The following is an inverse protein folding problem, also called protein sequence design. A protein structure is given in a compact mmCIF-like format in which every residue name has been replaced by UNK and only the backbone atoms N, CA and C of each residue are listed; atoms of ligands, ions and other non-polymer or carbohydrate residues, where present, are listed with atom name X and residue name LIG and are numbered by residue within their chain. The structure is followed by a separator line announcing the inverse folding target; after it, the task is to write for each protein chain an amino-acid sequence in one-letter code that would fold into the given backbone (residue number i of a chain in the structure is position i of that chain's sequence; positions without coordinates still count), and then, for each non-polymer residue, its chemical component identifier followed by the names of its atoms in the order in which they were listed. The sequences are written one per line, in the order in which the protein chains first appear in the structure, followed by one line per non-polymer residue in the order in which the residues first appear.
data_IF_457306466965
#
_entry.id   IF_457306466965
#
_cell.length_a   1.000
_cell.length_b   1.000
_cell.length_c   1.000
_cell.angle_alpha   90.00
_cell.angle_beta   90.00
_cell.angle_gamma   90.00
#
_symmetry.space_group_name_H-M   'P 1'
#
loop_
_entity.id
_entity.type
_entity.pdbx_description
1 polymer ?
#
# COMPACT_ATOMS: atom_id res chain seq x y z
N UNK A 1 27.27 0.56 14.30
CA UNK A 1 28.16 -0.75 13.89
C UNK A 1 28.40 -1.22 15.00
N UNK A 2 29.46 -1.18 16.11
CA UNK A 2 29.51 -2.07 16.87
C UNK A 2 28.19 -2.80 17.46
N UNK A 3 27.37 -2.50 17.66
CA UNK A 3 26.36 -2.81 18.38
C UNK A 3 25.87 -4.06 17.80
N UNK A 4 25.84 -3.29 16.35
CA UNK A 4 25.66 -5.13 15.22
C UNK A 4 25.98 -6.16 14.81
N UNK A 5 27.42 -5.93 14.90
CA UNK A 5 28.40 -6.63 14.95
C UNK A 5 28.54 -8.14 15.99
N UNK A 6 28.67 -6.83 17.53
CA UNK A 6 28.11 -7.83 18.53
C UNK A 6 26.46 -8.58 18.65
N UNK A 7 25.66 -7.90 18.55
CA UNK A 7 24.29 -8.93 18.22
C UNK A 7 24.26 -9.62 17.09
N UNK A 8 24.89 -9.76 16.06
CA UNK A 8 25.23 -11.30 14.92
C UNK A 8 26.40 -11.87 15.79
N UNK A 9 27.49 -11.64 16.55
CA UNK A 9 27.86 -12.29 17.72
C UNK A 9 27.20 -13.25 18.10
N UNK A 10 26.29 -12.56 18.96
CA UNK A 10 25.76 -13.29 19.65
C UNK A 10 24.56 -13.94 19.22
N UNK A 11 24.27 -13.46 18.05
CA UNK A 11 23.22 -14.80 17.41
C UNK A 11 24.05 -15.41 17.37
N UNK A 12 24.94 -15.45 16.32
CA UNK A 12 26.19 -16.39 15.98
C UNK A 12 26.20 -18.15 17.13
N UNK A 13 26.36 -17.18 17.88
CA UNK A 13 26.77 -18.29 19.30
C UNK A 13 25.86 -18.75 20.00
N UNK A 14 25.86 -20.28 19.99
CA UNK A 14 24.33 -21.22 20.02
C UNK A 14 23.70 -21.10 21.37
N UNK A 15 24.32 -20.08 22.78
CA UNK A 15 23.69 -19.66 24.13
C UNK A 15 24.82 -18.18 24.42
N UNK A 16 23.45 -17.43 24.88
CA UNK A 16 23.88 -16.05 25.25
C UNK A 16 23.25 -16.01 26.53
N UNK A 17 23.63 -16.05 27.65
CA UNK A 17 23.02 -15.73 29.17
C UNK A 17 22.41 -14.31 29.27
N UNK A 18 22.02 -14.00 29.95
CA UNK A 18 21.60 -12.66 30.91
C UNK A 18 23.05 -12.35 31.15
N UNK A 19 23.96 -12.86 31.80
CA UNK A 19 25.02 -12.29 32.42
C UNK A 19 26.24 -12.21 31.40
N UNK A 20 26.00 -12.71 29.88
CA UNK A 20 27.07 -11.97 29.13
C UNK A 20 26.06 -10.88 28.14
N UNK A 21 25.51 -10.44 28.05
CA UNK A 21 24.65 -9.23 27.77
C UNK A 21 24.68 -8.14 29.22
N UNK A 22 24.44 -8.47 30.12
CA UNK A 22 24.76 -7.34 31.13
C UNK A 22 26.20 -6.74 31.35
N UNK A 23 27.31 -8.07 31.29
CA UNK A 23 28.68 -7.41 30.94
C UNK A 23 28.83 -6.64 29.49
N UNK A 24 28.57 -7.53 27.94
CA UNK A 24 28.52 -6.36 27.30
C UNK A 24 27.41 -4.78 27.40
N UNK A 25 26.87 -4.39 27.78
CA UNK A 25 26.43 -3.71 28.59
C UNK A 25 26.82 -2.27 29.39
N UNK A 26 27.55 -3.29 30.27
CA UNK A 26 28.35 -2.27 31.41
C UNK A 26 29.76 -2.32 30.73
N UNK A 27 30.39 -3.16 30.00
CA UNK A 27 31.88 -2.11 29.72
C UNK A 27 31.55 -1.21 28.50
N UNK A 28 29.97 -1.03 27.60
CA UNK A 28 30.00 -0.19 26.31
C UNK A 28 29.85 1.13 27.29
N UNK A 29 30.36 2.29 26.53
CA UNK A 29 30.22 3.84 26.89
C UNK A 29 28.85 4.19 26.57
N UNK A 30 28.31 4.93 27.50
CA UNK A 30 27.38 5.38 27.66
C UNK A 30 26.36 5.96 26.44
N UNK A 31 27.10 6.75 25.60
CA UNK A 31 27.09 7.01 23.99
C UNK A 31 26.88 5.53 22.96
N UNK A 32 27.50 4.73 23.19
CA UNK A 32 27.67 3.57 22.24
C UNK A 32 26.45 2.65 22.66
N UNK A 33 25.43 2.89 23.66
CA UNK A 33 24.47 2.20 24.24
C UNK A 33 23.34 2.29 23.31
N UNK A 34 22.85 1.35 22.35
CA UNK A 34 21.33 1.52 21.35
C UNK A 34 20.03 2.36 22.09
N UNK A 35 19.96 3.38 21.00
CA UNK A 35 18.37 4.00 21.70
C UNK A 35 17.31 3.33 21.22
N UNK A 36 16.87 2.52 21.59
CA UNK A 36 15.16 1.43 20.91
C UNK A 36 14.40 3.25 20.49
N UNK A 37 13.97 3.46 19.50
CA UNK A 37 13.16 4.38 19.03
C UNK A 37 11.54 3.89 19.74
N UNK A 38 10.74 4.71 19.92
CA UNK A 38 9.23 4.78 20.03
C UNK A 38 8.76 3.49 19.02
N UNK A 39 7.53 2.91 19.24
CA UNK A 39 7.48 1.31 18.64
C UNK A 39 5.39 1.09 18.88
N UNK A 40 5.05 1.05 18.09
CA UNK A 40 3.49 0.73 18.10
C UNK A 40 2.84 -0.61 17.45
N UNK A 41 2.41 -1.26 17.82
CA UNK A 41 1.27 -1.86 17.07
C UNK A 41 0.10 -1.76 17.21
N UNK A 42 -0.15 -1.37 16.30
CA UNK A 42 -1.79 -1.33 15.40
C UNK A 42 -2.65 -2.18 14.83
N UNK A 43 -4.06 -2.48 15.22
CA UNK A 43 -4.85 -3.07 14.67
C UNK A 43 -5.66 -2.42 13.92
N UNK A 44 -6.05 -3.37 12.72
CA UNK A 44 -7.36 -2.62 11.76
C UNK A 44 -8.63 -3.12 11.47
N UNK A 45 -9.43 -2.48 11.37
CA UNK A 45 -10.60 -3.09 10.49
C UNK A 45 -10.94 -2.37 9.02
N UNK A 46 -11.18 -2.72 8.01
CA UNK A 46 -11.05 -2.03 6.90
C UNK A 46 -12.55 -2.38 6.43
N UNK A 47 -13.49 -1.24 5.56
CA UNK A 47 -14.18 -1.87 4.63
C UNK A 47 -13.77 -1.22 3.04
N UNK A 48 -13.68 -1.84 1.61
CA UNK A 48 -13.09 -2.01 0.71
C UNK A 48 -14.71 -1.55 -0.27
N UNK A 49 -15.12 -0.29 -0.46
CA UNK A 49 -16.34 0.45 -1.18
C UNK A 49 -15.89 -0.52 -2.58
N UNK A 50 -17.03 -0.94 -3.92
CA UNK A 50 -17.21 -1.05 -4.81
C UNK A 50 -16.89 -0.26 -5.87
N UNK A 51 -16.20 0.04 -6.82
CA UNK A 51 -17.01 0.53 -8.07
C UNK A 51 -17.69 0.16 -8.22
N UNK A 52 -19.16 1.45 -8.51
CA UNK A 52 -20.09 0.87 -9.30
C UNK A 52 -19.82 0.82 -10.91
N UNK A 53 -20.70 0.09 -11.36
CA UNK A 53 -20.83 -0.28 -12.80
C UNK A 53 -20.83 1.40 -13.46
N UNK A 54 -21.56 1.77 -13.28
CA UNK A 54 -21.47 2.95 -13.49
C UNK A 54 -20.43 3.95 -14.08
N UNK A 55 -19.52 4.12 -12.95
CA UNK A 55 -17.84 4.50 -13.22
C UNK A 55 -17.30 3.72 -14.13
N UNK A 56 -17.32 2.04 -14.20
CA UNK A 56 -16.65 1.65 -15.07
C UNK A 56 -16.98 1.84 -16.78
N UNK A 57 -18.51 1.66 -16.81
CA UNK A 57 -18.62 2.36 -18.24
C UNK A 57 -18.19 3.94 -18.44
N UNK A 58 -18.48 4.79 -17.64
CA UNK A 58 -18.33 5.85 -17.76
C UNK A 58 -16.53 5.83 -18.70
N UNK A 59 -15.67 5.31 -17.83
CA UNK A 59 -14.35 5.10 -17.94
C UNK A 59 -14.02 4.59 -19.18
N UNK A 60 -14.89 3.63 -19.49
CA UNK A 60 -14.80 3.00 -20.94
C UNK A 60 -14.95 3.97 -22.10
N UNK A 61 -16.46 4.42 -21.98
CA UNK A 61 -16.97 5.57 -22.85
C UNK A 61 -15.83 6.89 -23.08
N UNK A 62 -15.65 6.99 -22.03
CA UNK A 62 -14.42 7.79 -22.20
C UNK A 62 -13.14 7.44 -23.52
N UNK A 63 -12.61 6.02 -22.82
CA UNK A 63 -11.87 5.96 -23.85
C UNK A 63 -11.78 5.85 -25.09
N UNK A 64 -13.52 5.33 -25.54
CA UNK A 64 -13.84 5.45 -26.66
C UNK A 64 -14.24 6.30 -27.31
N UNK A 65 -14.20 7.85 -26.73
CA UNK A 65 -14.54 8.83 -26.81
C UNK A 65 -12.98 9.63 -27.42
N UNK A 66 -11.96 9.17 -26.96
CA UNK A 66 -10.48 9.79 -26.98
C UNK A 66 -9.81 8.80 -28.48
N UNK A 67 -10.51 7.64 -28.54
CA UNK A 67 -10.29 6.79 -29.64
C UNK A 67 -10.68 7.27 -31.08
N UNK A 68 -12.04 7.84 -31.11
CA UNK A 68 -12.86 8.65 -31.97
C UNK A 68 -11.76 9.55 -32.31
N UNK A 69 -11.59 10.04 -31.45
CA UNK A 69 -11.21 11.98 -31.68
C UNK A 69 -9.66 11.30 -32.42
N UNK A 70 -8.89 10.42 -32.01
CA UNK A 70 -7.46 10.30 -32.63
C UNK A 70 -8.17 9.49 -34.02
N UNK A 71 -8.70 8.97 -34.31
CA UNK A 71 -9.17 8.03 -35.37
C UNK A 71 -9.64 9.21 -36.90
N UNK A 72 -10.48 10.61 -36.24
CA UNK A 72 -10.90 11.24 -37.04
C UNK A 72 -9.67 12.42 -37.23
N UNK A 73 -8.69 12.35 -36.29
CA UNK A 73 -7.23 13.32 -36.98
C UNK A 73 -7.77 15.06 -35.85
N UNK A 74 -8.54 15.00 -35.07
CA UNK A 74 -9.18 16.04 -34.07
C UNK A 74 -7.47 16.43 -32.90
N UNK A 75 -7.03 15.31 -33.11
CA UNK A 75 -6.27 15.17 -31.91
C UNK A 75 -5.18 13.94 -31.80
N UNK A 76 -3.78 14.30 -31.27
CA UNK A 76 -3.12 12.71 -30.76
C UNK A 76 -2.92 12.40 -29.99
N UNK A 77 -2.63 11.01 -29.96
CA UNK A 77 -2.73 10.15 -28.60
C UNK A 77 -2.13 10.81 -27.74
N UNK A 78 -0.35 11.04 -28.04
CA UNK A 78 0.08 11.99 -26.89
C UNK A 78 -0.19 13.23 -26.37
N UNK A 79 -1.15 14.30 -27.28
CA UNK A 79 -1.88 15.07 -26.39
C UNK A 79 -3.04 14.57 -25.69
N UNK A 80 -3.60 13.41 -25.63
CA UNK A 80 -4.78 13.01 -24.90
C UNK A 80 -3.73 12.44 -23.82
N UNK A 81 -3.00 11.86 -23.91
CA UNK A 81 -2.18 10.92 -22.76
C UNK A 81 -1.66 11.96 -21.19
N UNK A 82 -1.27 12.99 -22.16
CA UNK A 82 -0.60 14.28 -21.29
C UNK A 82 -1.80 14.72 -20.71
N UNK A 83 -3.06 15.15 -21.01
CA UNK A 83 -4.32 16.11 -20.63
C UNK A 83 -5.01 14.91 -19.50
N UNK A 84 -5.04 13.59 -20.01
CA UNK A 84 -6.19 12.67 -19.22
C UNK A 84 -5.66 11.50 -18.81
N UNK A 85 -4.37 10.96 -18.82
CA UNK A 85 -3.91 9.45 -18.89
C UNK A 85 -3.44 9.28 -17.53
N UNK A 86 -4.36 8.78 -16.27
CA UNK A 86 -3.58 8.40 -14.85
C UNK A 86 -2.62 7.87 -14.66
N UNK A 87 -1.76 7.74 -15.23
CA UNK A 87 -0.42 7.15 -15.47
C UNK A 87 0.61 7.79 -15.02
N UNK A 88 0.87 8.80 -14.22
CA UNK A 88 1.31 10.20 -14.15
C UNK A 88 3.00 9.63 -14.74
N UNK A 89 3.70 8.42 -14.44
CA UNK A 89 4.99 8.47 -14.96
C UNK A 89 4.61 8.41 -16.81
N UNK A 90 4.32 8.21 -17.28
CA UNK A 90 3.97 8.27 -18.31
C UNK A 90 3.39 9.40 -19.24
N UNK A 91 2.13 10.08 -18.76
CA UNK A 91 1.43 10.81 -19.49
C UNK A 91 2.29 11.94 -19.55
N UNK A 92 3.27 12.50 -18.78
CA UNK A 92 4.09 13.83 -19.16
C UNK A 92 4.89 13.60 -20.53
N UNK A 93 5.05 12.24 -20.68
CA UNK A 93 6.07 12.09 -22.13
C UNK A 93 5.03 11.67 -22.79
N UNK A 94 3.72 12.01 -23.38
CA UNK A 94 2.59 11.53 -23.97
C UNK A 94 2.13 10.02 -24.20
N UNK A 95 2.24 9.45 -22.64
CA UNK A 95 2.34 8.09 -22.55
C UNK A 95 2.60 7.10 -22.86
N UNK A 96 4.19 7.64 -23.77
CA UNK A 96 5.29 6.60 -23.99
C UNK A 96 5.56 5.42 -22.64
N UNK A 97 5.93 4.17 -23.24
CA UNK A 97 6.63 3.35 -22.32
C UNK A 97 7.78 2.99 -23.04
N UNK A 98 8.78 2.94 -22.88
CA UNK A 98 10.54 2.53 -22.78
C UNK A 98 10.24 1.07 -23.78
N UNK A 99 11.05 0.73 -24.19
CA UNK A 99 11.11 -0.72 -24.95
C UNK A 99 11.41 -1.62 -23.84
N UNK A 100 9.98 -2.55 -23.78
CA UNK A 100 9.93 -3.36 -22.75
C UNK A 100 9.65 -5.01 -23.30
N UNK A 101 10.59 -6.10 -22.91
CA UNK A 101 9.74 -7.19 -23.01
C UNK A 101 8.42 -7.87 -22.45
N UNK A 102 7.72 -8.64 -22.46
CA UNK A 102 6.30 -8.94 -22.72
C UNK A 102 6.42 -9.52 -20.73
N UNK A 103 7.58 -9.95 -20.49
CA UNK A 103 7.64 -10.36 -18.72
C UNK A 103 7.81 -9.13 -17.96
N UNK A 104 7.78 -7.73 -18.10
CA UNK A 104 7.83 -6.42 -17.42
C UNK A 104 6.81 -5.94 -18.05
N UNK A 105 5.53 -6.29 -18.50
CA UNK A 105 4.64 -5.72 -18.74
C UNK A 105 3.36 -6.46 -17.67
N UNK A 106 1.73 -5.55 -17.57
CA UNK A 106 0.93 -6.59 -16.88
C UNK A 106 0.88 -7.73 -18.24
N UNK A 107 0.37 -8.99 -17.78
CA UNK A 107 -0.41 -9.38 -18.93
C UNK A 107 -1.41 -9.49 -20.15
N UNK A 108 -2.02 -8.57 -19.11
CA UNK A 108 -3.73 -8.35 -20.17
C UNK A 108 -2.87 -7.40 -21.11
N UNK A 109 -2.17 -6.05 -20.52
CA UNK A 109 -1.59 -5.02 -21.54
C UNK A 109 -0.47 -5.89 -22.48
N UNK A 110 0.28 -6.77 -22.12
CA UNK A 110 1.38 -6.96 -22.88
C UNK A 110 0.35 -8.08 -24.25
N UNK A 111 -0.78 -8.72 -23.70
CA UNK A 111 -1.35 -9.58 -24.33
C UNK A 111 -2.00 -8.96 -26.10
N UNK A 112 -2.12 -7.32 -26.01
CA UNK A 112 -3.18 -6.70 -26.76
C UNK A 112 -1.46 -6.06 -27.68
N UNK A 113 -0.64 -5.70 -26.20
CA UNK A 113 0.17 -4.56 -27.00
C UNK A 113 1.15 -5.35 -28.30
N UNK A 114 1.43 -6.69 -27.84
CA UNK A 114 2.34 -7.29 -29.18
C UNK A 114 1.26 -7.73 -29.85
N UNK A 115 0.13 -7.98 -30.13
CA UNK A 115 -0.42 -7.80 -31.38
C UNK A 115 -0.73 -6.79 -32.08
N UNK A 116 -0.35 -5.67 -32.00
CA UNK A 116 -0.43 -4.37 -32.23
C UNK A 116 0.26 -4.80 -33.49
N UNK A 117 0.14 -4.23 -35.02
CA UNK A 117 1.42 -4.27 -35.91
C UNK A 117 0.83 -2.82 -36.43
N UNK A 118 0.30 -1.92 -36.20
CA UNK A 118 0.01 -0.80 -37.29
C UNK A 118 0.45 0.55 -36.64
N UNK A 119 1.27 1.60 -36.51
CA UNK A 119 1.46 2.32 -35.16
C UNK A 119 0.39 3.58 -35.49
N UNK A 120 -0.29 3.16 -36.34
CA UNK A 120 -1.57 4.27 -36.77
C UNK A 120 -2.58 3.77 -35.69
N UNK A 121 -2.87 2.87 -35.33
CA UNK A 121 -3.81 2.66 -34.60
C UNK A 121 -4.13 2.22 -33.23
N UNK A 122 -5.09 2.92 -32.52
CA UNK A 122 -5.59 2.47 -31.46
C UNK A 122 -6.12 1.15 -30.90
N UNK A 123 -5.48 0.65 -29.48
CA UNK A 123 -6.17 -1.11 -29.47
C UNK A 123 -7.55 -0.70 -28.67
N UNK A 124 -7.94 -1.91 -28.91
CA UNK A 124 -8.70 -1.96 -28.00
C UNK A 124 -8.79 -1.62 -26.43
N UNK A 125 -10.13 -1.26 -25.82
CA UNK A 125 -9.55 -0.98 -24.29
C UNK A 125 -9.12 -2.43 -23.40
N UNK A 126 -8.24 -2.45 -23.00
CA UNK A 126 -7.82 -3.36 -22.29
C UNK A 126 -7.72 -3.30 -20.54
N UNK A 127 -8.06 -4.23 -19.87
CA UNK A 127 -8.32 -3.78 -18.62
C UNK A 127 -7.24 -5.18 -17.99
N UNK A 128 -6.73 -4.21 -16.71
CA UNK A 128 -5.23 -4.29 -16.19
C UNK A 128 -5.69 -4.30 -14.58
N UNK A 129 -4.67 -4.43 -14.01
CA UNK A 129 -4.80 -4.52 -12.12
C UNK A 129 -5.03 -2.93 -11.93
N UNK A 130 -4.23 -2.23 -13.07
CA UNK A 130 -3.79 -0.60 -12.52
C UNK A 130 -5.78 0.05 -13.30
N UNK A 131 -6.40 -0.29 -13.85
CA UNK A 131 -7.54 0.47 -14.46
C UNK A 131 -7.58 -0.10 -15.85
N UNK A 132 -8.08 0.82 -16.93
CA UNK A 132 -8.49 0.63 -18.37
C UNK A 132 -7.52 1.35 -19.24
N UNK A 133 -6.58 0.26 -19.90
CA UNK A 133 -5.95 1.33 -20.94
C UNK A 133 -6.69 1.46 -22.20
N UNK A 134 -6.19 2.42 -23.55
CA UNK A 134 -6.02 2.22 -24.97
C UNK A 134 -4.19 2.13 -24.93
N UNK A 135 -4.32 1.22 -25.94
CA UNK A 135 -2.43 1.54 -26.38
C UNK A 135 -2.45 1.73 -27.95
N UNK A 136 -1.33 2.82 -28.09
CA UNK A 136 -0.82 2.53 -29.70
C UNK A 136 0.73 2.20 -29.72
N UNK A 137 1.02 1.38 -30.37
CA UNK A 137 2.03 0.68 -31.01
C UNK A 137 3.13 2.14 -31.66
N UNK A 138 4.29 1.89 -30.89
CA UNK A 138 5.39 3.14 -31.58
C UNK A 138 6.27 2.52 -32.93
N UNK A 139 6.96 1.40 -32.10
CA UNK A 139 7.86 0.28 -32.65
C UNK A 139 8.41 -0.83 -32.07
N UNK A 140 8.59 -1.66 -32.41
CA UNK A 140 9.07 -3.37 -32.73
C UNK A 140 10.52 -3.28 -32.50
N UNK A 141 11.29 -3.79 -31.33
CA UNK A 141 12.96 -4.24 -31.76
C UNK A 141 12.55 -5.67 -31.59
N UNK A 142 12.64 -6.92 -32.43
CA UNK A 142 13.07 -7.95 -31.55
C UNK A 142 11.81 -8.88 -30.84
N UNK A 143 12.27 -8.82 -29.34
CA UNK A 143 11.31 -9.26 -28.62
C UNK A 143 10.87 -8.42 -27.43
N UNK A 144 10.97 -6.74 -27.91
CA UNK A 144 10.58 -5.93 -26.72
C UNK A 144 10.21 -4.87 -27.68
N UNK A 145 9.04 -4.17 -27.08
CA UNK A 145 8.14 -3.16 -27.76
C UNK A 145 7.78 -1.87 -26.94
N UNK A 146 7.66 -0.88 -28.02
CA UNK A 146 7.79 0.84 -27.16
C UNK A 146 6.12 1.12 -27.59
N UNK A 147 5.47 1.68 -27.09
CA UNK A 147 4.26 2.05 -26.39
C UNK A 147 4.17 3.22 -26.33
N UNK A 148 2.37 3.66 -26.47
CA UNK A 148 1.69 4.87 -26.00
C UNK A 148 1.00 3.75 -25.18
N UNK A 149 0.34 4.82 -24.27
CA UNK A 149 -0.92 3.77 -23.32
C UNK A 149 -1.52 5.69 -22.42
N UNK A 150 -3.16 5.29 -22.49
CA UNK A 150 -3.94 5.88 -21.78
C UNK A 150 -4.25 5.08 -20.67
N UNK A 151 -4.33 5.60 -19.62
CA UNK A 151 -5.02 4.81 -18.50
C UNK A 151 -5.84 5.48 -17.59
N UNK A 152 -7.28 5.30 -17.78
CA UNK A 152 -8.09 5.45 -16.65
C UNK A 152 -8.50 4.85 -15.78
N UNK A 153 -8.67 5.57 -14.47
CA UNK A 153 -9.14 3.84 -13.44
C UNK A 153 -10.18 4.44 -12.51
N UNK A 154 -11.52 3.38 -12.57
CA UNK A 154 -12.48 3.78 -12.10
C UNK A 154 -12.04 4.58 -10.90
N UNK A 155 -12.78 5.40 -10.30
CA UNK A 155 -12.99 5.98 -8.69
C UNK A 155 -14.12 5.73 -8.01
N UNK A 156 -13.86 5.60 -6.58
CA UNK A 156 -15.01 5.32 -5.85
C UNK A 156 -15.64 6.95 -5.71
N UNK A 157 -17.01 6.55 -6.00
CA UNK A 157 -17.86 8.11 -5.39
C UNK A 157 -17.48 8.59 -4.59
N UNK A 158 -17.63 9.83 -3.80
CA UNK A 158 -17.91 10.17 -2.19
C UNK A 158 -18.41 9.27 -1.53
N UNK A 159 -19.85 9.46 -2.07
CA UNK A 159 -20.93 8.97 -1.16
C UNK A 159 -20.54 7.34 -0.76
N UNK A 160 -20.06 6.28 -1.62
CA UNK A 160 -19.53 5.13 -1.24
C UNK A 160 -18.80 5.11 0.28
N UNK A 161 -17.46 6.33 -0.31
CA UNK A 161 -16.65 5.92 0.80
C UNK A 161 -17.11 6.56 2.11
N UNK A 162 -18.21 7.74 2.39
CA UNK A 162 -18.99 8.36 2.66
C UNK A 162 -20.18 6.78 3.97
N UNK A 163 -20.38 6.25 2.93
CA UNK A 163 -21.32 5.04 3.37
C UNK A 163 -20.00 3.81 4.41
N UNK A 164 -18.89 3.59 3.73
CA UNK A 164 -18.04 3.30 4.35
C UNK A 164 -17.76 3.90 5.74
N UNK A 165 -17.27 4.53 5.57
CA UNK A 165 -16.37 5.49 6.95
C UNK A 165 -17.84 5.72 7.75
N UNK A 166 -19.38 5.54 7.70
CA UNK A 166 -20.13 5.69 8.55
C UNK A 166 -20.43 4.17 9.11
N UNK A 167 -20.69 2.97 8.22
CA UNK A 167 -20.51 1.71 8.46
C UNK A 167 -19.28 1.41 9.59
N UNK A 168 -18.46 1.96 9.42
CA UNK A 168 -16.92 1.59 10.33
C UNK A 168 -16.96 2.55 12.02
N UNK A 169 -17.41 3.69 11.78
CA UNK A 169 -17.89 4.56 12.72
C UNK A 169 -19.00 3.90 13.49
N UNK A 170 -20.09 3.31 12.98
CA UNK A 170 -20.71 2.51 13.66
C UNK A 170 -20.37 1.35 14.29
N UNK A 171 -19.35 0.47 13.39
CA UNK A 171 -18.94 -0.38 14.09
C UNK A 171 -17.59 -0.23 15.66
N UNK A 172 -17.13 0.88 15.30
CA UNK A 172 -16.13 1.15 16.53
C UNK A 172 -17.10 1.28 17.72
N UNK A 173 -18.50 2.23 17.39
CA UNK A 173 -19.37 2.68 18.83
C UNK A 173 -19.50 1.39 19.66
N UNK A 174 -20.12 0.61 18.00
CA UNK A 174 -20.52 -1.16 18.95
C UNK A 174 -19.25 -1.87 19.79
N UNK A 175 -18.01 -1.53 19.45
CA UNK A 175 -16.78 -1.65 20.26
C UNK A 175 -17.01 -1.13 21.55
N UNK A 176 -17.09 0.54 21.50
CA UNK A 176 -16.94 0.83 22.50
C UNK A 176 -18.22 0.98 23.72
N UNK A 177 -19.16 0.25 23.20
CA UNK A 177 -20.51 0.23 24.07
C UNK A 177 -19.90 -1.54 24.82
N UNK A 178 -19.33 -2.32 24.05
CA UNK A 178 -19.31 -3.46 24.54
C UNK A 178 -20.01 -4.22 24.15
N UNK A 179 -20.35 -4.43 23.12
CA UNK A 179 -21.16 -5.47 21.93
C UNK A 179 -19.87 -6.59 21.50
N UNK A 180 -19.01 -6.42 21.09
CA UNK A 180 -17.67 -7.43 20.81
C UNK A 180 -16.54 -6.19 21.11
N UNK A 181 -15.91 -7.13 21.16
CA UNK A 181 -14.01 -6.54 20.90
C UNK A 181 -13.83 -6.38 19.57
N UNK A 182 -12.73 -5.44 19.77
CA UNK A 182 -12.09 -4.85 18.03
C UNK A 182 -11.76 -6.29 17.47
N UNK A 183 -10.97 -7.49 17.93
CA UNK A 183 -10.59 -8.42 17.32
C UNK A 183 -11.62 -9.47 17.43
N UNK A 184 -12.73 -9.41 17.64
CA UNK A 184 -14.18 -10.17 16.72
C UNK A 184 -14.54 -9.49 15.68
N UNK A 185 -14.28 -8.36 15.88
CA UNK A 185 -14.99 -7.42 14.99
C UNK A 185 -14.13 -7.47 13.56
N UNK A 186 -12.38 -7.52 14.00
CA UNK A 186 -11.62 -7.67 12.82
C UNK A 186 -11.57 -9.09 12.38
N UNK A 187 -11.91 -9.74 12.21
CA UNK A 187 -12.54 -11.41 12.23
C UNK A 187 -13.16 -11.60 11.56
N UNK A 188 -14.26 -11.00 11.87
CA UNK A 188 -16.18 -11.19 11.41
C UNK A 188 -16.17 -10.10 10.06
N UNK A 189 -15.83 -9.06 10.06
CA UNK A 189 -16.25 -7.93 9.71
C UNK A 189 -15.37 -6.63 8.58
N UNK A 190 -13.97 -6.78 9.02
CA UNK A 190 -13.14 -6.56 8.39
C UNK A 190 -12.43 -6.94 7.27
N UNK A 191 -12.73 -6.52 5.43
CA UNK A 191 -12.59 -6.61 4.47
C UNK A 191 -11.02 -6.96 4.10
N UNK A 192 -9.94 -6.69 4.87
CA UNK A 192 -8.86 -6.98 4.59
C UNK A 192 -8.30 -8.31 5.01
N UNK A 193 -8.08 -9.09 4.22
CA UNK A 193 -7.65 -10.11 3.57
C UNK A 193 -6.41 -10.59 4.56
N UNK A 194 -5.28 -9.64 4.73
CA UNK A 194 -4.08 -9.89 5.32
C UNK A 194 -4.37 -9.87 7.01
N UNK A 195 -5.00 -8.99 7.15
CA UNK A 195 -4.72 -8.76 8.61
C UNK A 195 -6.20 -9.50 9.68
N UNK A 196 -7.12 -10.10 8.53
CA UNK A 196 -8.46 -10.23 9.22
C UNK A 196 -8.52 -11.48 10.34
N UNK A 197 -7.69 -12.57 9.70
CA UNK A 197 -7.14 -14.01 10.25
C UNK A 197 -6.33 -13.50 11.45
N UNK A 198 -5.96 -12.67 12.08
CA UNK A 198 -5.19 -12.07 12.56
C UNK A 198 -5.72 -11.17 13.68
N UNK A 199 -6.95 -11.20 14.30
CA UNK A 199 -7.33 -10.05 14.94
C UNK A 199 -7.61 -8.76 14.02
N UNK A 200 -7.29 -8.41 13.19
CA UNK A 200 -6.70 -7.19 12.36
C UNK A 200 -5.59 -6.50 12.58
N UNK A 201 -4.45 -7.51 13.29
CA UNK A 201 -2.95 -6.85 13.34
C UNK A 201 -2.09 -6.90 11.95
N UNK A 202 -1.63 -5.50 12.11
CA UNK A 202 -1.13 -5.04 11.20
C UNK A 202 0.50 -5.84 11.37
N UNK A 203 1.23 -6.35 10.03
CA UNK A 203 2.32 -7.08 10.12
C UNK A 203 3.22 -6.00 9.72
N UNK A 204 4.55 -5.67 10.46
CA UNK A 204 5.72 -4.98 9.76
C UNK A 204 5.78 -5.87 8.31
N UNK A 205 6.34 -5.78 7.18
CA UNK A 205 6.86 -6.59 6.14
C UNK A 205 8.91 -6.28 6.24
N UNK A 206 9.23 -5.18 6.77
CA UNK A 206 10.64 -4.85 7.29
C UNK A 206 11.31 -5.65 8.44
N UNK A 207 10.56 -6.05 9.16
CA UNK A 207 11.05 -6.86 11.02
C UNK A 207 10.42 -8.35 10.87
N UNK A 208 9.19 -8.33 10.21
CA UNK A 208 8.38 -9.74 10.07
C UNK A 208 7.77 -9.61 11.72
N UNK A 209 7.32 -8.32 11.88
CA UNK A 209 7.11 -7.98 13.44
C UNK A 209 6.00 -7.60 13.35
N UNK A 210 4.93 -7.36 14.47
CA UNK A 210 4.00 -6.58 14.35
C UNK A 210 4.34 -4.94 15.08
N UNK A 211 5.30 -5.23 14.80
CA UNK A 211 6.27 -3.65 15.75
C UNK A 211 6.34 -2.76 14.33
N UNK A 212 6.08 -1.27 14.73
CA UNK A 212 6.52 -0.17 14.00
C UNK A 212 7.00 0.92 14.13
N UNK A 213 7.99 1.15 13.65
CA UNK A 213 8.42 2.73 13.90
C UNK A 213 7.58 3.93 13.48
N UNK A 214 7.17 5.05 14.00
CA UNK A 214 5.98 5.74 13.35
C UNK A 214 6.04 5.51 11.97
N UNK A 215 7.50 5.93 11.32
CA UNK A 215 7.56 6.43 9.64
C UNK A 215 7.57 4.86 8.70
N UNK A 216 7.25 3.76 9.59
CA UNK A 216 7.05 2.51 8.90
C UNK A 216 5.74 2.48 8.50
N UNK A 217 5.06 2.71 9.26
CA UNK A 217 3.29 2.86 9.21
C UNK A 217 3.23 3.29 7.61
N UNK A 218 1.93 3.36 7.04
CA UNK A 218 1.23 4.31 6.29
C UNK A 218 1.14 5.85 6.94
N UNK A 219 1.20 6.84 6.01
CA UNK A 219 1.09 7.70 6.33
C UNK A 219 -0.35 8.38 7.05
N UNK A 220 -1.24 7.88 6.25
CA UNK A 220 -2.71 7.75 7.03
C UNK A 220 -2.62 7.11 8.50
N UNK A 221 -2.24 6.23 8.56
CA UNK A 221 -2.28 5.61 10.04
C UNK A 221 -1.33 6.68 10.87
N UNK A 222 -0.24 6.60 10.45
CA UNK A 222 0.43 7.24 11.52
C UNK A 222 0.22 8.34 12.36
N UNK A 223 -0.81 9.06 11.48
CA UNK A 223 -1.37 10.55 11.15
C UNK A 223 -2.44 10.10 12.62
N UNK A 224 -2.99 9.08 12.69
CA UNK A 224 -4.09 8.88 13.51
C UNK A 224 -3.43 8.17 14.74
N UNK A 225 -2.74 7.36 14.42
CA UNK A 225 -1.96 6.81 15.78
C UNK A 225 -1.17 7.64 16.65
N UNK A 226 -0.51 8.39 16.17
CA UNK A 226 0.45 10.17 16.42
C UNK A 226 -0.63 10.64 17.70
N UNK A 227 -2.12 10.95 17.47
CA UNK A 227 -2.58 11.15 18.54
C UNK A 227 -3.33 10.51 19.77
N UNK A 228 -3.65 8.90 19.59
CA UNK A 228 -4.22 7.74 20.19
C UNK A 228 -3.14 7.33 21.36
N UNK A 229 -4.65 7.07 22.11
CA UNK A 229 -3.90 6.63 23.37
C UNK A 229 -3.93 4.96 23.33
N UNK A 230 -3.21 4.48 23.97
CA UNK A 230 -3.18 2.72 23.80
C UNK A 230 -5.03 2.42 24.39
N UNK A 231 -5.26 1.35 23.37
CA UNK A 231 -6.75 0.79 23.81
C UNK A 231 -7.30 1.98 22.55
N UNK A 232 -7.54 2.74 22.37
CA UNK A 232 -7.91 4.05 22.17
C UNK A 232 -8.24 3.41 20.56
N UNK A 233 -9.74 3.56 19.77
CA UNK A 233 -10.18 3.20 18.63
C UNK A 233 -10.32 4.80 17.41
N UNK A 234 -10.03 5.01 16.48
CA UNK A 234 -9.65 6.22 15.83
C UNK A 234 -11.32 6.15 15.31
N UNK A 235 -11.50 7.11 14.75
CA UNK A 235 -12.66 8.04 13.72
C UNK A 235 -12.48 6.95 12.59
N UNK A 236 -13.63 6.79 11.54
CA UNK A 236 -13.23 5.91 10.16
C UNK A 236 -12.35 7.36 9.33
N UNK A 237 -11.58 7.09 9.03
CA UNK A 237 -10.43 7.92 7.63
C UNK A 237 -10.49 6.90 6.44
N UNK A 238 -10.09 7.39 5.50
CA UNK A 238 -10.05 7.12 3.78
C UNK A 238 -8.23 7.05 3.81
N UNK A 239 -7.89 5.47 3.33
CA UNK A 239 -6.87 4.95 3.06
C UNK A 239 -6.45 4.65 1.39
N UNK A 240 -5.57 5.20 1.26
CA UNK A 240 -4.86 4.47 -0.05
C UNK A 240 -3.50 3.73 0.05
N UNK A 241 -3.88 1.94 -0.11
CA UNK A 241 -2.79 1.00 0.35
C UNK A 241 -1.71 1.30 -0.80
N UNK A 242 -0.17 1.44 -0.77
CA UNK A 242 0.60 1.37 -2.05
C UNK A 242 0.33 0.00 -2.89
N UNK A 243 0.10 -1.01 -2.03
CA UNK A 243 -0.01 -2.12 -2.87
C UNK A 243 -1.20 -2.54 -4.12
N UNK A 244 -1.88 -1.94 -3.45
CA UNK A 244 -3.49 -1.94 -4.40
C UNK A 244 -3.25 -0.83 -5.08
N UNK A 245 -3.38 0.70 -4.63
CA UNK A 245 -3.50 1.92 -5.09
C UNK A 245 -4.94 2.10 -5.23
N UNK A 246 -6.24 1.57 -4.10
CA UNK A 246 -7.57 1.89 -4.59
C UNK A 246 -7.92 1.99 -2.65
N UNK A 247 -9.04 3.09 -3.13
CA UNK A 247 -9.42 3.68 -1.44
C UNK A 247 -9.87 2.87 -0.75
N UNK A 248 -9.77 2.38 0.60
CA UNK A 248 -10.09 1.91 1.71
C UNK A 248 -10.97 2.80 2.70
N UNK A 249 -12.17 2.12 3.46
CA UNK A 249 -12.50 2.86 4.58
C UNK A 249 -11.46 2.37 5.78
N UNK A 250 -11.17 2.69 6.75
CA UNK A 250 -10.72 2.08 7.85
C UNK A 250 -10.63 2.85 9.30
N UNK A 251 -10.76 1.68 10.17
CA UNK A 251 -10.67 2.40 11.62
C UNK A 251 -9.20 1.36 11.77
N UNK A 252 -8.75 2.08 13.05
CA UNK A 252 -7.18 1.57 13.67
C UNK A 252 -7.45 1.93 15.61
N UNK A 253 -7.01 0.71 15.83
CA UNK A 253 -6.67 0.40 17.28
C UNK A 253 -4.98 0.52 17.46
N UNK A 254 -5.25 1.75 18.85
CA UNK A 254 -3.57 1.27 19.02
C UNK A 254 -3.52 0.22 20.23
N UNK A 255 -2.87 -0.42 19.70
CA UNK A 255 -2.35 -2.20 20.60
C UNK A 255 -1.69 -1.24 21.75
N UNK A 256 -0.81 -1.13 21.04
CA UNK A 256 0.36 -0.85 22.34
C UNK A 256 1.38 0.19 21.59
N UNK A 257 1.88 0.40 22.65
CA UNK A 257 3.14 1.97 22.23
C UNK A 257 4.31 1.51 23.19
N UNK A 258 5.50 1.60 22.77
CA UNK A 258 6.67 1.57 23.36
C UNK A 258 7.44 2.80 23.30
N UNK A 259 7.36 3.69 24.12
CA UNK A 259 8.44 5.02 24.05
C UNK A 259 9.96 4.68 24.10
N UNK A 260 10.33 5.32 23.00
CA UNK A 260 11.65 5.07 22.69
C UNK A 260 12.58 5.17 24.26
N UNK A 261 13.54 4.49 24.32
CA UNK A 261 14.24 4.85 25.31
C UNK A 261 16.29 4.45 25.01
N UNK A 262 16.93 4.20 26.04
CA UNK A 262 18.42 3.01 25.29
C UNK A 262 17.99 1.77 26.00
N UNK A 263 18.76 0.80 25.33
CA UNK A 263 18.71 -0.64 25.58
C UNK A 263 18.97 -0.53 27.52
N UNK A 264 17.68 -1.52 27.50
CA UNK A 264 18.35 -2.18 28.72
C UNK A 264 17.92 -3.77 28.98
N UNK A 265 18.99 -4.14 29.75
CA UNK A 265 18.56 -5.63 29.92
C UNK A 265 17.26 -5.86 30.04
N UNK A 266 16.53 -6.10 30.79
CA UNK A 266 15.42 -6.48 31.50
C UNK A 266 14.29 -6.10 30.17
N UNK A 267 14.54 -5.74 29.22
CA UNK A 267 13.63 -5.30 28.26
C UNK A 267 14.01 -5.91 27.06
N UNK A 268 15.17 -5.15 26.94
CA UNK A 268 15.30 -5.49 24.95
C UNK A 268 16.22 -6.65 24.71
N UNK A 269 16.66 -7.63 26.23
CA UNK A 269 17.14 -8.80 25.88
C UNK A 269 16.86 -9.66 24.59
N UNK A 270 15.50 -9.89 24.46
CA UNK A 270 14.92 -10.27 23.11
C UNK A 270 15.19 -9.65 21.72
N UNK A 271 15.96 -8.36 21.69
CA UNK A 271 15.95 -7.81 20.87
C UNK A 271 17.56 -7.84 20.42
N UNK A 272 18.45 -7.98 21.35
CA UNK A 272 20.00 -8.21 21.36
C UNK A 272 20.29 -9.74 20.63
N UNK A 273 19.36 -10.84 20.66
CA UNK A 273 19.62 -11.97 20.54
C UNK A 273 19.93 -12.36 19.41
#
# INVERSE_FOLDING_TARGET
LKVQKMQQKLVGEIKVTPAEVRRYFKDLPQDSIPYIPTQVEVQIITQQPKVPLEEIEDVKRRLREYTDRINKGETSFSTLARLYSEDRGSAMHGGEIEFSGRGMLDPAYANVAFNLQDPNKVSKIVESEYGFHIIQLIEKRGDRIKTRHILLKPHIPEEALEAGKARLDSIADDIRNGKFTFEEAASVLSQDKDTRNNHGLLPNPNTNTSRFEMQELPPEIAKMVDKMKVGEISEAFVMIPQKTGKEECVIVKLKSRTNGHKATISEDYQNLK
#
